data_IF_676927840930
#
_entry.id   IF_676927840930
#
_cell.length_a   1.000
_cell.length_b   1.000
_cell.length_c   1.000
_cell.angle_alpha   90.00
_cell.angle_beta   90.00
_cell.angle_gamma   90.00
#
_symmetry.space_group_name_H-M   'P 1'
#
loop_
_entity.id
_entity.type
_entity.pdbx_description
1 polymer ?
#
# COMPACT_ATOMS: atom_id res chain seq x y z
N UNK A 1 -14.39 9.27 -8.26
CA UNK A 1 -13.37 7.76 -8.14
C UNK A 1 -14.01 6.33 -8.37
N UNK A 2 -13.82 5.99 -9.23
CA UNK A 2 -13.80 4.28 -9.34
C UNK A 2 -12.30 3.93 -8.68
N UNK A 3 -12.13 2.38 -8.24
CA UNK A 3 -10.97 1.61 -7.62
C UNK A 3 -10.14 1.47 -8.95
N UNK A 4 -10.62 1.54 -10.45
CA UNK A 4 -9.85 1.60 -11.60
C UNK A 4 -9.18 2.75 -12.47
N UNK A 5 -9.94 3.86 -11.61
CA UNK A 5 -9.17 5.00 -12.08
C UNK A 5 -8.46 5.54 -10.91
N UNK A 6 -8.70 5.11 -9.38
CA UNK A 6 -7.63 5.28 -8.47
C UNK A 6 -6.22 4.05 -8.58
N UNK A 7 -6.80 3.73 -8.98
CA UNK A 7 -5.07 2.77 -9.41
C UNK A 7 -4.38 3.09 -10.25
N UNK A 8 -5.22 3.26 -11.66
CA UNK A 8 -4.37 3.84 -12.52
C UNK A 8 -3.67 5.43 -12.64
N UNK A 9 -4.18 6.04 -11.39
CA UNK A 9 -3.57 7.22 -10.74
C UNK A 9 -2.05 7.25 -10.32
N UNK A 10 -2.64 5.91 -9.21
CA UNK A 10 -1.19 5.73 -8.46
C UNK A 10 -0.20 4.93 -9.23
N UNK A 11 -0.37 4.19 -10.30
CA UNK A 11 0.27 3.56 -11.14
C UNK A 11 1.46 4.37 -12.37
N UNK A 12 0.46 5.77 -12.80
CA UNK A 12 1.34 6.95 -13.39
C UNK A 12 1.71 7.83 -12.55
N UNK A 13 2.19 7.91 -11.45
CA UNK A 13 2.95 8.40 -10.51
C UNK A 13 4.25 7.35 -9.65
N UNK A 14 3.65 6.30 -10.30
CA UNK A 14 4.72 4.65 -9.60
C UNK A 14 6.46 4.80 -10.23
N UNK A 15 7.27 5.01 -9.58
CA UNK A 15 8.52 4.78 -9.88
C UNK A 15 8.73 2.83 -10.30
N UNK A 16 10.60 2.90 -10.63
CA UNK A 16 10.15 1.33 -10.68
C UNK A 16 9.92 0.75 -9.37
N UNK A 17 9.35 -0.97 -9.68
CA UNK A 17 9.31 -2.08 -8.97
C UNK A 17 10.94 -2.21 -8.12
N UNK A 18 10.60 -2.08 -6.77
CA UNK A 18 11.52 -2.65 -5.69
C UNK A 18 11.59 -3.72 -5.03
N UNK A 19 12.69 -4.35 -4.54
CA UNK A 19 12.56 -4.97 -4.08
C UNK A 19 12.00 -5.37 -2.25
N UNK A 20 12.59 -4.47 -2.00
CA UNK A 20 12.25 -3.76 -0.38
C UNK A 20 12.08 -1.95 -0.10
N UNK A 21 11.44 -1.70 0.87
CA UNK A 21 11.25 -0.02 1.27
C UNK A 21 11.18 -0.15 2.75
N UNK A 22 11.94 0.89 3.16
CA UNK A 22 11.99 1.23 4.65
C UNK A 22 10.78 1.41 4.91
N UNK A 23 10.37 0.48 6.54
CA UNK A 23 8.89 0.81 7.42
C UNK A 23 9.58 1.33 8.80
N UNK A 24 8.67 2.23 9.20
CA UNK A 24 8.24 2.66 10.33
C UNK A 24 7.14 2.19 10.66
N UNK A 25 6.52 1.52 11.52
CA UNK A 25 5.04 1.20 12.14
C UNK A 25 4.38 2.96 12.46
N UNK A 26 5.20 3.65 13.33
CA UNK A 26 4.34 4.86 13.94
C UNK A 26 4.23 5.72 12.67
N UNK A 27 2.56 6.35 12.36
CA UNK A 27 2.10 7.37 11.54
C UNK A 27 2.26 6.54 10.03
N UNK A 28 1.96 5.05 9.63
CA UNK A 28 1.55 4.46 8.75
C UNK A 28 0.14 4.58 8.45
N UNK A 29 0.12 4.90 7.06
CA UNK A 29 -1.81 4.59 6.85
C UNK A 29 -1.86 3.97 5.89
N UNK A 30 -3.05 3.36 5.74
CA UNK A 30 -3.40 2.36 5.10
C UNK A 30 -4.54 2.72 4.00
N UNK A 31 -4.55 2.21 2.68
CA UNK A 31 -5.95 2.77 1.79
C UNK A 31 -5.74 1.63 0.74
N UNK A 32 -7.01 0.77 0.80
CA UNK A 32 -7.08 0.07 -0.17
C UNK A 32 -7.87 0.39 -1.30
N UNK A 33 -7.00 0.06 -2.45
CA UNK A 33 -7.72 0.43 -3.31
C UNK A 33 -8.55 -0.31 -4.42
N UNK A 34 -8.18 -2.04 -4.52
CA UNK A 34 -8.80 -2.96 -4.92
C UNK A 34 -8.61 -4.30 -4.28
N UNK A 35 -8.92 -5.78 -4.62
CA UNK A 35 -8.62 -6.84 -3.89
C UNK A 35 -7.36 -7.10 -3.63
N UNK A 36 -6.49 -6.73 -4.71
CA UNK A 36 -5.06 -6.84 -4.47
C UNK A 36 -4.18 -5.75 -4.28
N UNK A 37 -4.67 -4.19 -4.37
CA UNK A 37 -3.39 -3.36 -4.15
C UNK A 37 -4.04 -2.75 -2.97
N UNK A 38 -3.17 -1.77 -2.40
CA UNK A 38 -3.03 -0.69 -0.94
C UNK A 38 -2.01 0.28 -1.25
N UNK A 39 -2.17 1.24 -1.49
CA UNK A 39 -1.58 2.15 -0.70
C UNK A 39 -1.03 2.33 0.54
N UNK A 40 0.35 2.21 0.93
CA UNK A 40 0.89 2.65 2.43
C UNK A 40 1.60 3.79 2.56
N UNK A 41 0.93 4.68 3.24
CA UNK A 41 2.08 5.93 3.57
C UNK A 41 2.63 5.96 5.20
N UNK A 42 3.74 6.68 4.82
CA UNK A 42 4.03 7.34 5.93
C UNK A 42 4.89 8.65 5.92
N UNK A 43 3.98 9.12 6.72
CA UNK A 43 3.84 10.72 7.02
C UNK A 43 3.37 11.29 5.64
N UNK A 44 3.51 13.03 5.50
CA UNK A 44 2.82 12.78 4.35
C UNK A 44 3.97 12.95 2.84
N UNK A 45 5.43 12.67 3.32
CA UNK A 45 6.65 12.84 1.55
C UNK A 45 6.46 11.47 1.38
N UNK A 46 6.26 10.52 2.22
CA UNK A 46 6.38 8.70 2.27
C UNK A 46 5.45 8.07 1.42
N UNK A 47 4.85 7.12 0.51
CA UNK A 47 4.26 6.57 -0.08
C UNK A 47 4.64 5.24 -1.10
N UNK A 48 3.92 4.36 -1.02
CA UNK A 48 4.19 3.33 -1.67
C UNK A 48 2.71 2.89 -1.95
N UNK A 49 2.59 2.46 -4.00
CA UNK A 49 1.46 1.22 -3.86
C UNK A 49 2.44 -0.22 -3.85
N UNK A 50 1.53 -1.23 -3.20
CA UNK A 50 1.67 -2.42 -3.18
C UNK A 50 0.75 -3.26 -3.48
N UNK A 51 1.31 -4.44 -4.18
CA UNK A 51 0.84 -5.74 -4.45
C UNK A 51 0.51 -6.40 -3.84
N UNK A 52 -0.38 -7.33 -3.51
CA UNK A 52 -0.51 -8.59 -2.46
C UNK A 52 -1.45 -9.57 -3.09
N UNK A 53 -0.83 -10.76 -2.60
CA UNK A 53 -1.63 -12.01 -3.39
C UNK A 53 -2.58 -12.21 -3.12
N UNK A 54 -4.21 -12.43 -3.81
CA UNK A 54 -5.49 -12.97 -3.93
C UNK A 54 -5.58 -13.98 -3.08
N UNK A 55 -7.22 -14.33 -2.52
CA UNK A 55 -7.63 -13.45 -2.28
C UNK A 55 -7.79 -13.13 -0.68
N UNK A 56 -7.03 -11.64 -0.60
CA UNK A 56 -7.22 -11.42 0.95
C UNK A 56 -7.45 -9.98 1.02
N UNK A 57 -7.73 -9.28 0.38
CA UNK A 57 -8.01 -8.17 1.22
C UNK A 57 -9.55 -8.17 0.38
N UNK A 58 -10.63 -8.91 0.19
CA UNK A 58 -11.61 -8.83 -0.27
C UNK A 58 -12.27 -9.35 1.37
N UNK A 59 -11.38 -9.92 1.95
CA UNK A 59 -11.52 -10.51 3.95
C UNK A 59 -12.43 -9.37 4.56
N UNK A 60 -11.40 -7.92 4.37
CA UNK A 60 -11.28 -7.11 5.43
C UNK A 60 -10.93 -5.66 4.25
N UNK A 61 -12.19 -4.87 4.19
CA UNK A 61 -12.22 -3.67 3.58
C UNK A 61 -11.87 -2.13 4.71
N UNK A 62 -11.54 -2.83 5.88
CA UNK A 62 -11.60 -1.43 6.98
C UNK A 62 -10.10 -1.27 7.81
N UNK A 63 -9.77 -0.35 6.90
CA UNK A 63 -8.25 0.16 6.48
C UNK A 63 -7.44 0.46 8.02
N UNK A 64 -8.47 1.14 8.78
CA UNK A 64 -7.72 1.58 10.01
C UNK A 64 -7.59 -0.15 11.20
N UNK A 65 -7.72 -1.21 10.38
CA UNK A 65 -7.37 -2.26 11.46
C UNK A 65 -5.89 -2.94 10.41
N UNK A 66 -5.58 -2.21 9.42
CA UNK A 66 -4.96 -3.13 8.78
C UNK A 66 -2.84 -2.73 9.70
N UNK A 67 -2.26 -3.69 9.25
CA UNK A 67 -1.02 -4.05 9.42
C UNK A 67 -0.01 -4.60 8.40
N UNK A 68 1.32 -4.75 8.87
CA UNK A 68 1.97 -4.81 7.27
C UNK A 68 3.10 -5.32 8.40
N UNK A 69 3.75 -7.05 7.83
CA UNK A 69 5.00 -7.06 8.93
C UNK A 69 6.13 -6.71 8.53
N UNK A 70 7.25 -6.99 8.96
CA UNK A 70 8.37 -6.01 8.71
C UNK A 70 10.10 -6.69 8.87
N UNK A 71 10.57 -6.80 8.52
CA UNK A 71 12.14 -7.48 9.14
C UNK A 71 13.00 -6.31 9.07
N UNK A 72 14.00 -6.22 10.39
CA UNK A 72 14.89 -5.09 10.62
C UNK A 72 14.53 -4.06 9.88
N UNK A 73 13.27 -3.33 10.27
CA UNK A 73 12.84 -2.33 9.62
C UNK A 73 12.51 -1.98 8.17
N UNK A 74 12.62 -3.24 7.32
CA UNK A 74 12.15 -3.02 6.11
C UNK A 74 10.76 -4.10 5.77
N UNK A 75 10.15 -3.51 4.61
CA UNK A 75 9.22 -4.21 4.21
C UNK A 75 10.03 -5.11 2.95
N UNK A 76 9.54 -6.30 3.07
CA UNK A 76 10.11 -7.06 1.44
C UNK A 76 9.13 -8.25 1.06
N UNK A 77 9.30 -8.26 -0.29
CA UNK A 77 8.76 -8.70 -1.62
C UNK A 77 8.59 -10.16 -1.05
N UNK A 78 8.16 -10.76 -1.22
CA UNK A 78 7.59 -12.30 -1.04
C UNK A 78 7.63 -12.33 0.86
N UNK A 79 8.38 -12.05 1.00
CA UNK A 79 8.65 -12.44 2.88
C UNK A 79 7.74 -11.94 3.62
N UNK A 80 7.25 -10.58 3.51
CA UNK A 80 6.22 -9.75 4.47
C UNK A 80 4.83 -9.58 3.84
N UNK A 81 3.83 -9.46 4.70
CA UNK A 81 2.53 -9.50 4.28
C UNK A 81 1.45 -8.60 5.18
N UNK A 82 0.74 -7.96 4.27
CA UNK A 82 -0.83 -7.62 5.10
C UNK A 82 -1.33 -7.84 5.92
N UNK A 83 -1.66 -7.90 7.10
CA UNK A 83 -2.55 -8.64 8.29
C UNK A 83 -3.56 -7.55 8.70
N UNK A 84 -4.38 -8.05 9.52
CA UNK A 84 -5.63 -7.42 9.94
C UNK A 84 -5.52 -7.70 11.28
N UNK A 85 -6.20 -6.74 12.61
CA UNK A 85 -6.34 -6.48 13.61
C UNK A 85 -7.44 -6.93 13.55
N UNK A 86 -8.81 -6.97 12.85
CA UNK A 86 -10.13 -7.56 13.03
C UNK A 86 -10.23 -8.67 12.72
N UNK A 87 -9.81 -9.69 11.29
CA UNK A 87 -9.16 -10.34 11.16
C UNK A 87 -7.95 -11.46 11.60
N UNK A 88 -8.37 -12.17 12.69
CA UNK A 88 -6.70 -12.80 13.52
C UNK A 88 -6.29 -13.64 12.41
N UNK A 89 -5.38 -13.77 11.49
CA UNK A 89 -4.79 -14.76 10.75
C UNK A 89 -4.92 -14.94 8.97
N UNK A 90 -5.55 -13.50 8.62
CA UNK A 90 -5.28 -12.82 7.64
C UNK A 90 -3.83 -12.57 7.46
N UNK A 91 -3.57 -13.21 6.18
CA UNK A 91 -2.09 -12.89 6.23
C UNK A 91 -1.56 -12.73 4.32
N UNK A 92 -1.57 -11.63 3.75
CA UNK A 92 -1.77 -11.24 2.58
C UNK A 92 -0.50 -10.78 1.83
N UNK A 93 0.40 -11.98 1.30
CA UNK A 93 1.73 -12.30 1.02
C UNK A 93 2.04 -10.88 0.09
N UNK A 94 3.02 -10.11 0.60
CA UNK A 94 3.24 -8.47 -0.69
C UNK A 94 4.32 -9.27 -1.86
N UNK A 95 3.45 -8.84 -2.88
CA UNK A 95 4.36 -9.75 -4.14
C UNK A 95 4.71 -8.39 -5.05
N UNK A 96 4.56 -7.29 -4.90
CA UNK A 96 5.24 -6.49 -5.53
C UNK A 96 5.38 -4.94 -4.42
N UNK A 97 6.52 -4.19 -4.94
CA UNK A 97 6.04 -2.54 -4.04
C UNK A 97 6.67 -1.65 -5.27
N UNK A 98 5.84 -0.60 -5.28
CA UNK A 98 6.24 0.66 -6.14
C UNK A 98 6.53 1.85 -5.59
N UNK A 99 7.37 2.44 -5.22
CA UNK A 99 7.62 4.03 -4.51
C UNK A 99 6.80 4.63 -5.82
N UNK A 100 6.06 6.00 -4.80
CA UNK A 100 5.04 6.75 -5.50
C UNK A 100 5.76 8.29 -5.04
N UNK A 101 5.54 8.72 -6.35
CA UNK A 101 6.07 10.25 -6.22
C UNK A 101 5.22 10.87 -5.29
N UNK A 102 4.93 11.13 -4.23
CA UNK A 102 3.97 11.86 -3.23
C UNK A 102 3.94 13.17 -3.32
N UNK A 103 4.88 13.97 -3.82
CA UNK A 103 4.82 15.22 -4.51
C UNK A 103 4.01 15.38 -5.86
N UNK A 104 4.16 14.52 -6.49
CA UNK A 104 3.09 14.94 -8.19
C UNK A 104 2.18 14.78 -7.33
N UNK A 105 1.76 13.24 -6.77
CA UNK A 105 0.17 12.94 -7.09
C UNK A 105 -0.15 13.76 -6.31
N UNK A 106 -0.13 14.91 -5.31
CA UNK A 106 -0.77 15.69 -4.36
C UNK A 106 -1.15 16.93 -5.17
N UNK A 107 0.15 16.95 -6.05
CA UNK A 107 -0.21 18.15 -6.73
C UNK A 107 -1.40 17.96 -7.97
N UNK A 108 -1.45 17.13 -8.81
CA UNK A 108 -2.36 16.34 -9.20
C UNK A 108 -3.59 15.93 -9.03
N UNK A 109 -3.61 15.51 -7.72
CA UNK A 109 -5.04 15.78 -6.90
C UNK A 109 -5.62 16.89 -6.48
N UNK A 110 -4.89 17.88 -6.23
CA UNK A 110 -5.70 19.33 -6.38
C UNK A 110 -5.65 20.11 -7.37
N UNK A 111 -5.44 19.58 -8.42
CA UNK A 111 -5.83 20.49 -9.88
C UNK A 111 -7.03 19.61 -10.40
N UNK A 112 -7.19 18.88 -9.84
CA UNK A 112 -8.31 17.40 -10.17
C UNK A 112 -9.61 18.08 -9.45
N UNK A 113 -9.82 18.97 -8.23
CA UNK A 113 -10.42 19.07 -7.58
C UNK A 113 -11.19 20.62 -7.41
#
# INVERSE_FOLDING_TARGET
MSEAERLDLYQAYAGAPVSSMPYRGAGTGFEIIDDEHLLLTQGASRGWLLQVAPPCLSQDRATAMLLVTSHIGQINVGLDAVGSRSYPGMRCRITRIWPLDMKALRAAQKNAA
#
